data_IF_126455123294
#
_entry.id   IF_126455123294
#
_cell.length_a   1.000
_cell.length_b   1.000
_cell.length_c   1.000
_cell.angle_alpha   90.00
_cell.angle_beta   90.00
_cell.angle_gamma   90.00
#
_symmetry.space_group_name_H-M   'P 1'
#
loop_
_entity.id
_entity.type
_entity.pdbx_description
1 polymer ?
#
# COMPACT_ATOMS: atom_id res chain seq x y z
N UNK A 1 36.29 49.53 7.04
CA UNK A 1 35.35 49.44 7.54
C UNK A 1 34.21 48.98 6.52
N UNK A 2 33.97 49.93 5.65
CA UNK A 2 33.17 49.83 4.55
C UNK A 2 33.40 48.80 3.45
N UNK A 3 34.52 48.64 3.07
CA UNK A 3 35.04 47.06 2.58
C UNK A 3 34.69 46.14 2.76
N UNK A 4 34.62 46.06 4.24
CA UNK A 4 34.47 44.66 4.42
C UNK A 4 32.71 44.49 4.46
N UNK A 5 32.03 45.56 4.96
CA UNK A 5 30.30 45.41 4.44
C UNK A 5 30.00 45.06 3.30
N UNK A 6 31.14 45.95 2.54
CA UNK A 6 30.74 45.49 0.88
C UNK A 6 30.94 44.23 0.69
N UNK A 7 31.69 43.41 0.97
CA UNK A 7 32.18 42.26 0.43
C UNK A 7 30.99 41.09 1.03
N UNK A 8 30.81 41.14 2.26
CA UNK A 8 29.92 40.70 3.05
C UNK A 8 28.08 40.78 2.05
N UNK A 9 28.31 41.78 2.20
CA UNK A 9 26.89 41.81 1.29
C UNK A 9 27.06 41.46 -0.07
N UNK A 10 27.94 41.84 -0.89
CA UNK A 10 27.84 41.07 -2.28
C UNK A 10 27.60 39.59 -1.85
N UNK A 11 28.84 38.77 -1.11
CA UNK A 11 28.77 37.08 -0.94
C UNK A 11 27.33 37.11 -0.35
N UNK A 12 26.37 37.61 0.51
CA UNK A 12 25.09 37.44 0.70
C UNK A 12 24.09 37.35 0.27
N UNK A 13 24.06 38.16 -0.90
CA UNK A 13 23.34 38.55 -2.48
C UNK A 13 23.93 36.95 -3.40
N UNK A 14 25.28 36.99 -3.40
CA UNK A 14 26.08 36.07 -4.42
C UNK A 14 24.96 34.32 -4.03
N UNK A 15 25.32 34.27 -1.91
CA UNK A 15 24.82 32.57 -1.98
C UNK A 15 23.39 33.18 -2.22
N UNK A 16 22.28 34.02 -1.69
CA UNK A 16 21.35 34.39 -1.55
C UNK A 16 20.55 33.72 -3.33
N UNK A 17 21.51 34.43 -4.16
CA UNK A 17 20.88 33.77 -5.38
C UNK A 17 21.57 32.43 -5.97
N UNK A 18 22.26 31.92 -5.94
CA UNK A 18 22.51 30.58 -6.26
C UNK A 18 21.45 29.57 -4.88
N UNK A 19 21.77 29.96 -3.35
CA UNK A 19 20.32 29.22 -3.29
C UNK A 19 18.96 29.47 -3.55
N UNK A 20 18.24 30.96 -4.47
CA UNK A 20 16.98 30.83 -5.13
C UNK A 20 16.97 30.14 -6.49
N UNK A 21 17.96 30.26 -7.58
CA UNK A 21 18.13 29.00 -8.67
C UNK A 21 18.42 27.71 -8.07
N UNK A 22 19.12 27.59 -7.30
CA UNK A 22 19.03 25.80 -6.63
C UNK A 22 17.75 25.11 -6.38
N UNK A 23 16.60 25.85 -5.08
CA UNK A 23 15.36 25.39 -4.97
C UNK A 23 14.63 25.89 -6.16
N UNK A 24 14.76 26.79 -7.11
CA UNK A 24 14.16 26.71 -8.40
C UNK A 24 14.63 25.51 -9.53
N UNK A 25 15.48 25.25 -9.52
CA UNK A 25 15.98 24.19 -10.47
C UNK A 25 16.35 22.66 -9.79
N UNK A 26 16.14 22.35 -8.80
CA UNK A 26 16.27 21.26 -8.05
C UNK A 26 14.78 20.83 -7.59
N UNK A 27 14.06 20.36 -8.49
CA UNK A 27 12.63 20.05 -8.22
C UNK A 27 12.99 18.84 -6.77
N UNK A 28 12.11 19.11 -5.82
CA UNK A 28 11.90 18.28 -4.92
C UNK A 28 10.56 17.57 -5.03
N UNK A 29 10.88 15.97 -5.63
CA UNK A 29 9.78 15.62 -5.74
C UNK A 29 8.79 14.89 -4.52
N UNK A 30 7.81 16.08 -4.73
CA UNK A 30 6.90 15.77 -3.86
C UNK A 30 6.74 16.43 -2.41
N UNK A 31 5.67 16.72 -2.15
CA UNK A 31 4.88 17.15 -0.63
C UNK A 31 5.92 15.80 0.22
N UNK A 32 6.88 16.33 1.15
CA UNK A 32 7.44 15.88 2.42
C UNK A 32 6.44 15.02 3.70
N UNK A 33 5.09 16.05 3.75
CA UNK A 33 4.21 15.83 4.03
C UNK A 33 3.26 14.30 3.80
N UNK A 34 2.79 14.80 2.09
CA UNK A 34 2.66 13.45 2.04
C UNK A 34 3.14 11.91 1.98
N UNK A 35 4.28 12.20 1.66
CA UNK A 35 5.22 10.84 1.53
C UNK A 35 5.16 10.25 3.21
N UNK A 36 5.26 11.36 4.06
CA UNK A 36 5.34 10.49 5.69
C UNK A 36 3.83 10.20 5.87
N UNK A 37 2.96 10.71 5.43
CA UNK A 37 1.88 9.63 5.68
C UNK A 37 1.39 8.50 4.69
N UNK A 38 1.32 9.03 3.67
CA UNK A 38 1.94 7.61 3.05
C UNK A 38 2.30 6.32 3.51
N UNK A 39 3.82 6.52 4.22
CA UNK A 39 4.90 5.21 4.39
C UNK A 39 3.86 4.99 5.54
N UNK A 40 2.82 5.49 6.53
CA UNK A 40 2.28 4.76 7.84
C UNK A 40 1.09 4.42 6.81
N UNK A 41 0.58 4.42 6.21
CA UNK A 41 -0.30 3.60 5.37
C UNK A 41 -0.01 2.26 5.55
N UNK A 42 -0.98 1.33 5.44
CA UNK A 42 -0.76 -0.46 5.06
C UNK A 42 -0.12 -0.61 3.45
N UNK A 43 -0.08 0.34 2.77
CA UNK A 43 0.42 0.24 1.31
C UNK A 43 -0.65 -1.30 0.66
N UNK A 44 -1.68 -1.44 0.92
CA UNK A 44 -2.45 -2.48 0.36
C UNK A 44 -3.23 -2.09 -0.97
N UNK A 45 -3.16 -1.36 -0.76
CA UNK A 45 -3.91 -0.55 -2.52
C UNK A 45 -5.04 -1.04 -2.11
N UNK A 46 -6.55 -1.40 -1.17
CA UNK A 46 -7.52 -2.10 -1.46
C UNK A 46 -8.80 -0.96 -1.57
N UNK A 47 -8.74 0.43 -2.00
CA UNK A 47 -9.56 1.10 -2.05
C UNK A 47 -10.71 1.02 -0.98
N UNK A 48 -10.66 0.74 0.56
CA UNK A 48 -12.10 0.22 1.18
C UNK A 48 -12.52 1.66 1.85
N UNK A 49 -10.97 2.67 1.80
CA UNK A 49 -11.71 3.73 2.43
C UNK A 49 -11.96 5.19 1.54
N UNK A 50 -12.76 4.18 0.33
CA UNK A 50 -13.14 5.30 -0.47
C UNK A 50 -11.95 6.11 -1.49
N UNK A 51 -10.86 5.93 -1.28
CA UNK A 51 -10.02 6.66 -2.51
C UNK A 51 -9.17 5.30 -3.12
N UNK A 52 -8.61 5.66 -4.36
CA UNK A 52 -8.29 4.53 -5.57
C UNK A 52 -6.62 3.84 -4.89
N UNK A 53 -6.59 4.68 -3.74
CA UNK A 53 -5.36 3.68 -3.01
C UNK A 53 -4.84 4.49 -1.96
N UNK A 54 -3.52 3.79 -1.53
CA UNK A 54 -3.17 4.52 -0.38
C UNK A 54 -2.54 6.05 -0.88
N UNK A 55 -1.45 6.49 -1.24
CA UNK A 55 -1.36 7.99 -1.88
C UNK A 55 -2.30 9.30 -1.99
N UNK A 56 -3.62 8.70 -2.51
CA UNK A 56 -4.54 9.86 -2.70
C UNK A 56 -5.40 9.55 -1.34
N UNK A 57 -5.04 8.90 -0.40
CA UNK A 57 -5.45 8.98 0.78
C UNK A 57 -4.77 9.53 1.81
N UNK A 58 -3.58 9.51 1.50
CA UNK A 58 -2.50 10.36 2.42
C UNK A 58 -2.37 12.00 1.75
N UNK A 59 -2.66 12.14 0.20
CA UNK A 59 -3.21 13.57 -0.13
C UNK A 59 -3.86 14.10 0.31
N UNK A 60 -5.31 13.39 0.51
CA UNK A 60 -6.93 13.95 0.89
C UNK A 60 -6.42 14.21 2.86
N UNK A 61 -5.82 13.51 3.47
CA UNK A 61 -5.22 13.79 4.73
C UNK A 61 -4.77 14.64 4.38
N UNK A 62 -3.71 15.09 4.10
CA UNK A 62 -3.02 16.16 3.96
C UNK A 62 -2.98 17.50 3.43
N UNK A 63 -3.98 17.48 3.17
CA UNK A 63 -4.62 18.88 2.62
C UNK A 63 -6.21 18.97 3.33
N UNK A 64 -6.29 17.92 4.94
CA UNK A 64 -7.73 17.91 5.21
C UNK A 64 -8.92 18.14 4.99
N UNK A 65 -9.19 17.30 4.23
CA UNK A 65 -9.94 16.60 3.24
C UNK A 65 -11.06 16.13 3.63
N UNK A 66 -10.24 14.71 4.35
CA UNK A 66 -10.94 13.50 5.23
C UNK A 66 -10.45 13.20 6.11
N UNK A 67 -10.68 11.89 7.33
CA UNK A 67 -10.51 11.82 8.86
C UNK A 67 -9.73 10.43 8.26
N UNK A 68 -8.55 10.56 9.08
CA UNK A 68 -7.51 9.77 9.66
C UNK A 68 -7.88 8.06 9.89
N UNK A 69 -8.89 7.62 10.28
CA UNK A 69 -10.24 6.98 10.48
C UNK A 69 -10.78 5.88 9.63
N UNK A 70 -10.34 5.79 8.60
CA UNK A 70 -11.11 5.18 7.59
C UNK A 70 -10.13 4.18 6.89
N UNK A 71 -8.84 4.08 7.53
CA UNK A 71 -8.27 3.08 7.22
C UNK A 71 -8.29 1.48 7.99
N UNK A 72 -9.47 0.66 7.85
CA UNK A 72 -10.09 -0.56 8.02
C UNK A 72 -8.78 -1.78 7.69
N UNK A 73 -7.88 -1.47 7.25
CA UNK A 73 -6.47 -2.90 7.14
C UNK A 73 -5.52 -2.51 8.20
N UNK A 74 -5.58 -1.20 8.44
CA UNK A 74 -4.57 -0.28 9.50
C UNK A 74 -4.86 -0.47 10.38
N UNK A 75 -6.05 -0.14 11.13
CA UNK A 75 -6.55 -0.38 12.40
C UNK A 75 -5.95 1.02 13.17
N UNK A 76 -5.80 0.72 14.33
CA UNK A 76 -5.47 1.18 15.51
C UNK A 76 -4.06 1.59 15.45
N UNK A 77 -3.28 1.02 14.94
CA UNK A 77 -2.04 1.26 15.42
C UNK A 77 -1.40 2.15 14.11
N UNK A 78 -2.62 1.86 13.16
CA UNK A 78 -1.88 3.50 11.74
C UNK A 78 -2.99 4.33 12.40
N UNK A 79 -4.26 4.32 12.44
CA UNK A 79 -4.74 5.78 12.91
C UNK A 79 -3.57 6.67 14.45
N UNK A 80 -2.84 5.77 15.06
CA UNK A 80 -2.39 6.02 16.24
C UNK A 80 -0.78 6.95 15.67
N UNK A 81 -0.12 6.17 14.76
CA UNK A 81 0.90 6.95 13.87
C UNK A 81 0.50 8.22 13.29
N UNK A 82 -0.86 8.28 12.64
CA UNK A 82 -1.06 9.08 11.77
C UNK A 82 -1.43 10.44 12.66
N UNK A 83 -2.45 10.03 13.91
CA UNK A 83 -2.74 11.38 15.04
C UNK A 83 -1.24 12.12 15.34
N UNK A 84 -0.87 10.69 16.01
CA UNK A 84 0.86 11.25 16.49
C UNK A 84 2.15 12.13 15.35
N UNK A 85 1.87 12.09 14.04
CA UNK A 85 1.94 12.75 13.11
C UNK A 85 1.70 13.96 12.69
N UNK A 86 0.35 14.14 13.21
CA UNK A 86 -0.16 15.12 12.41
C UNK A 86 -0.60 16.11 13.53
N UNK A 87 -0.17 15.79 14.81
CA UNK A 87 -0.92 16.54 15.89
C UNK A 87 -2.20 16.42 16.37
N UNK A 88 -2.98 15.38 15.99
CA UNK A 88 -4.28 15.68 15.92
C UNK A 88 -5.28 14.35 16.69
N UNK A 89 -5.76 14.30 17.25
CA UNK A 89 -6.67 13.70 18.27
C UNK A 89 -6.66 12.23 17.67
N UNK A 90 -6.55 10.66 18.44
CA UNK A 90 -6.99 9.74 17.91
C UNK A 90 -8.49 9.58 17.97
N UNK A 91 -8.62 9.29 17.13
CA UNK A 91 -10.31 8.68 16.54
C UNK A 91 -10.09 7.16 16.68
N UNK A 92 -11.16 6.83 17.28
CA UNK A 92 -11.66 5.43 17.03
C UNK A 92 -11.72 5.18 15.16
N UNK A 93 -11.51 3.88 14.76
CA UNK A 93 -11.95 3.35 13.10
C UNK A 93 -13.38 3.28 13.19
N UNK A 94 -13.53 4.10 12.11
CA UNK A 94 -15.45 4.25 11.75
C UNK A 94 -16.02 3.61 11.81
N UNK A 95 -17.35 3.34 12.54
CA UNK A 95 -17.84 2.36 12.73
C UNK A 95 -18.83 2.10 11.79
N UNK A 96 -18.42 2.26 10.68
CA UNK A 96 -19.32 1.50 9.65
C UNK A 96 -18.16 0.80 8.62
N UNK A 97 -16.78 0.70 9.05
CA UNK A 97 -15.77 -0.39 9.10
C UNK A 97 -15.72 -1.22 9.40
N UNK A 98 -15.86 -2.80 9.28
CA UNK A 98 -15.45 -3.92 9.40
C UNK A 98 -14.08 -4.06 9.81
N UNK A 99 -13.70 -4.54 11.17
CA UNK A 99 -12.29 -4.36 11.61
C UNK A 99 -12.06 -5.84 10.93
N UNK A 100 -10.38 -6.19 9.85
CA UNK A 100 -10.50 -7.24 9.78
C UNK A 100 -9.37 -8.07 10.27
N UNK A 101 -9.75 -8.93 10.87
CA UNK A 101 -8.68 -9.53 11.95
C UNK A 101 -8.41 -10.77 10.98
N UNK A 102 -8.57 -11.24 10.22
CA UNK A 102 -7.65 -12.68 9.02
C UNK A 102 -7.79 -12.08 8.01
N UNK A 103 -6.88 -12.02 7.50
CA UNK A 103 -6.92 -12.04 5.54
C UNK A 103 -7.84 -12.86 5.13
N UNK A 104 -8.72 -12.20 4.03
CA UNK A 104 -9.72 -12.82 2.84
C UNK A 104 -9.01 -12.58 1.39
N UNK A 105 -9.11 -13.52 1.18
CA UNK A 105 -9.15 -13.51 -0.37
C UNK A 105 -10.30 -14.18 -1.19
N UNK A 106 -10.79 -13.20 -2.44
CA UNK A 106 -12.23 -13.76 -3.09
C UNK A 106 -11.73 -15.17 -4.19
N UNK A 107 -12.52 -16.20 -4.11
CA UNK A 107 -12.71 -17.23 -4.59
C UNK A 107 -13.67 -17.39 -5.68
N UNK A 108 -13.46 -17.60 -6.99
CA UNK A 108 -14.52 -17.71 -8.45
C UNK A 108 -14.72 -19.34 -8.40
N UNK A 109 -16.36 -19.45 -8.16
CA UNK A 109 -16.56 -20.36 -8.53
C UNK A 109 -16.08 -21.38 -10.10
N UNK A 110 -15.11 -21.78 -10.20
CA UNK A 110 -15.07 -21.81 -12.09
C UNK A 110 -16.44 -22.87 -12.69
N UNK A 111 -17.29 -23.03 -12.45
CA UNK A 111 -18.18 -23.83 -12.82
C UNK A 111 -19.51 -23.04 -13.18
N UNK A 112 -19.98 -21.70 -12.08
CA UNK A 112 -20.69 -20.89 -12.23
C UNK A 112 -19.90 -19.63 -12.96
N UNK A 113 -18.76 -19.63 -13.03
CA UNK A 113 -18.26 -18.42 -13.99
C UNK A 113 -18.55 -18.26 -15.65
N UNK A 114 -19.24 -17.36 -15.88
CA UNK A 114 -19.75 -16.68 -17.72
C UNK A 114 -18.79 -16.08 -18.58
N UNK A 115 -17.69 -15.85 -17.68
CA UNK A 115 -16.39 -14.88 -18.20
C UNK A 115 -16.75 -13.36 -18.72
N UNK A 116 -17.53 -12.83 -17.96
CA UNK A 116 -18.34 -11.68 -18.30
C UNK A 116 -17.08 -10.27 -18.27
N UNK A 117 -16.02 -10.69 -17.63
CA UNK A 117 -15.04 -9.94 -17.37
C UNK A 117 -15.19 -8.63 -16.12
N UNK A 118 -16.35 -8.39 -15.80
CA UNK A 118 -16.87 -7.38 -15.23
C UNK A 118 -16.01 -7.62 -13.37
N UNK A 119 -15.44 -8.44 -13.09
CA UNK A 119 -14.83 -8.44 -11.91
C UNK A 119 -13.53 -8.01 -12.46
N UNK A 120 -12.86 -8.11 -13.26
CA UNK A 120 -11.58 -7.73 -13.70
C UNK A 120 -11.55 -6.38 -14.00
N UNK A 121 -12.20 -5.61 -13.99
CA UNK A 121 -12.55 -3.95 -14.14
C UNK A 121 -13.01 -3.24 -12.73
N UNK A 122 -13.54 -4.39 -11.68
CA UNK A 122 -13.80 -3.63 -11.18
C UNK A 122 -12.72 -4.25 -9.54
N UNK A 123 -11.29 -5.23 -10.06
CA UNK A 123 -9.86 -5.51 -9.15
C UNK A 123 -9.24 -4.34 -9.43
N UNK A 124 -8.73 -3.39 -8.47
CA UNK A 124 -7.82 -2.25 -8.37
C UNK A 124 -6.65 -2.78 -7.93
N UNK A 125 -6.35 -4.04 -7.94
CA UNK A 125 -4.61 -4.34 -7.96
C UNK A 125 -4.54 -5.93 -9.30
N UNK A 126 -5.55 -5.41 -9.84
CA UNK A 126 -5.18 -6.71 -10.91
C UNK A 126 -5.43 -8.18 -10.92
N UNK A 127 -5.65 -8.44 -9.25
CA UNK A 127 -5.52 -10.12 -9.02
C UNK A 127 -6.11 -10.99 -9.84
N UNK A 128 -7.54 -10.89 -10.60
CA UNK A 128 -8.11 -11.80 -11.55
C UNK A 128 -7.82 -11.81 -12.71
N UNK A 129 -7.84 -13.05 -13.18
CA UNK A 129 -6.87 -13.36 -14.52
C UNK A 129 -8.38 -14.20 -15.56
N UNK A 130 -8.18 -13.91 -16.46
CA UNK A 130 -9.10 -14.59 -17.21
C UNK A 130 -9.47 -13.71 -18.29
N UNK A 131 -10.38 -13.99 -19.32
CA UNK A 131 -10.94 -13.36 -20.92
C UNK A 131 -12.13 -13.18 -20.70
N UNK A 132 -12.67 -12.65 -21.85
CA UNK A 132 -14.11 -12.88 -22.41
C UNK A 132 -14.57 -13.99 -22.77
N UNK A 133 -15.79 -14.78 -22.02
CA UNK A 133 -16.38 -15.76 -22.24
C UNK A 133 -15.29 -17.00 -22.01
N UNK A 134 -14.50 -16.39 -21.24
CA UNK A 134 -13.46 -17.62 -20.50
C UNK A 134 -13.63 -17.53 -19.06
N UNK A 135 -12.89 -19.09 -18.49
CA UNK A 135 -13.21 -18.45 -16.67
C UNK A 135 -12.28 -17.91 -15.92
N UNK A 136 -12.80 -16.91 -14.58
CA UNK A 136 -11.54 -16.25 -14.61
C UNK A 136 -11.46 -17.33 -13.37
N UNK A 137 -9.72 -16.48 -13.02
CA UNK A 137 -9.30 -16.76 -11.41
C UNK A 137 -8.62 -16.20 -10.59
N UNK A 138 -8.74 -16.07 -9.23
CA UNK A 138 -8.18 -15.17 -8.09
C UNK A 138 -6.61 -15.68 -8.26
N UNK A 139 -5.41 -14.65 -8.19
CA UNK A 139 -3.85 -14.78 -7.71
C UNK A 139 -4.29 -14.66 -6.14
N UNK A 140 -4.70 -15.75 -5.31
CA UNK A 140 -5.10 -15.59 -4.01
C UNK A 140 -3.17 -14.53 -3.45
N UNK A 141 -2.37 -14.87 -4.01
CA UNK A 141 -1.18 -13.96 -3.78
C UNK A 141 -0.92 -12.53 -3.34
N UNK A 142 -1.90 -11.67 -4.80
CA UNK A 142 -1.93 -10.42 -5.30
C UNK A 142 -3.94 -10.21 -4.81
N UNK A 143 -4.24 -11.17 -4.58
CA UNK A 143 -5.84 -10.61 -3.68
C UNK A 143 -5.94 -9.72 -2.60
N UNK A 144 -6.23 -8.52 -2.27
CA UNK A 144 -6.09 -8.01 -1.13
C UNK A 144 -7.52 -8.06 -0.25
N UNK A 145 -8.37 -8.85 -0.79
CA UNK A 145 -9.69 -9.01 0.35
C UNK A 145 -10.97 -7.70 0.46
N UNK A 146 -10.57 -6.93 -0.72
CA UNK A 146 -11.50 -5.53 -0.95
C UNK A 146 -12.68 -5.39 -1.40
N UNK A 147 -13.25 -6.85 -1.66
CA UNK A 147 -14.77 -7.18 -2.31
C UNK A 147 -15.58 -6.53 -3.25
N UNK A 148 -14.25 -5.62 -4.22
CA UNK A 148 -15.09 -4.99 -5.16
C UNK A 148 -15.31 -5.58 -6.34
N UNK A 149 -15.39 -7.11 -6.29
CA UNK A 149 -15.14 -7.65 -7.15
C UNK A 149 -16.63 -8.83 -7.50
N UNK A 150 -17.45 -8.58 -6.04
CA UNK A 150 -18.40 -9.23 -5.79
C UNK A 150 -19.93 -8.50 -6.13
N UNK A 151 -19.86 -7.30 -6.05
CA UNK A 151 -21.10 -6.88 -6.75
C UNK A 151 -21.56 -7.01 -8.07
N UNK A 152 -20.55 -6.54 -9.11
CA UNK A 152 -20.67 -6.68 -9.86
C UNK A 152 -20.70 -7.83 -10.71
N UNK A 153 -20.22 -9.31 -10.44
CA UNK A 153 -20.94 -10.32 -10.79
C UNK A 153 -22.58 -10.84 -11.14
N UNK A 154 -23.05 -10.52 -12.68
CA UNK A 154 -24.20 -11.04 -12.68
C UNK A 154 -24.69 -12.32 -12.36
N UNK A 155 -24.07 -13.61 -12.09
CA UNK A 155 -24.05 -14.75 -12.14
C UNK A 155 -23.91 -14.83 -10.07
N UNK A 156 -23.21 -14.18 -9.77
CA UNK A 156 -22.93 -14.36 -7.79
C UNK A 156 -21.91 -15.62 -7.48
N UNK A 157 -21.01 -15.90 -8.64
CA UNK A 157 -19.98 -16.99 -8.65
C UNK A 157 -18.69 -16.50 -7.55
N UNK A 158 -18.47 -15.31 -6.90
CA UNK A 158 -17.39 -14.84 -6.49
C UNK A 158 -18.11 -15.07 -4.37
N UNK A 159 -16.90 -15.66 -3.87
CA UNK A 159 -16.96 -15.87 -1.92
C UNK A 159 -15.83 -15.26 -1.86
N UNK A 160 -15.83 -15.15 -0.45
CA UNK A 160 -14.76 -14.40 0.27
C UNK A 160 -14.46 -15.18 1.11
N UNK A 161 -13.06 -15.88 1.29
CA UNK A 161 -12.79 -17.12 1.98
C UNK A 161 -11.70 -16.31 2.86
N UNK A 162 -11.49 -16.74 4.17
CA UNK A 162 -10.30 -16.21 5.21
C UNK A 162 -9.50 -17.54 4.67
N UNK A 163 -8.04 -16.61 4.66
CA UNK A 163 -6.44 -17.53 4.27
C UNK A 163 -6.42 -17.89 5.70
N UNK A 164 -6.07 -18.77 5.99
CA UNK A 164 -5.37 -19.30 7.31
C UNK A 164 -3.71 -18.90 7.17
N UNK A 165 -3.22 -17.81 8.22
CA UNK A 165 -1.93 -17.84 8.39
C UNK A 165 -0.99 -18.99 8.07
N UNK A 166 -0.37 -19.39 7.63
CA UNK A 166 0.73 -20.39 7.63
C UNK A 166 1.17 -20.59 9.59
N UNK A 167 1.21 -22.21 9.57
CA UNK A 167 1.04 -22.50 11.30
C UNK A 167 2.86 -22.32 11.51
N UNK A 168 3.76 -22.17 10.07
CA UNK A 168 4.89 -21.79 10.21
C UNK A 168 5.19 -20.56 10.93
N UNK A 169 4.20 -19.45 10.75
CA UNK A 169 4.76 -18.25 10.59
C UNK A 169 4.07 -17.70 11.76
N UNK A 170 3.51 -18.34 12.74
CA UNK A 170 3.25 -18.23 13.76
C UNK A 170 4.10 -17.21 14.59
N UNK A 171 3.79 -15.94 15.18
CA UNK A 171 4.66 -15.19 15.58
C UNK A 171 4.85 -15.90 17.03
N UNK A 172 6.10 -16.21 17.45
CA UNK A 172 6.36 -16.50 18.54
C UNK A 172 6.39 -15.51 19.35
N UNK A 173 5.55 -15.38 20.64
CA UNK A 173 5.57 -14.28 21.52
C UNK A 173 6.80 -14.06 22.08
N UNK A 174 7.32 -13.14 22.45
CA UNK A 174 8.45 -13.13 23.04
C UNK A 174 8.19 -13.57 24.03
N UNK A 175 9.20 -14.52 24.34
CA UNK A 175 9.36 -15.32 26.02
C UNK A 175 9.18 -13.57 26.78
N UNK A 176 8.09 -13.48 27.49
CA UNK A 176 7.81 -13.32 28.74
C UNK A 176 8.68 -14.12 30.00
N UNK A 177 9.12 -13.41 30.41
CA UNK A 177 10.24 -14.31 32.04
C UNK A 177 9.40 -14.91 32.29
N UNK A 178 8.26 -15.10 32.03
CA UNK A 178 7.51 -16.50 32.64
C UNK A 178 6.87 -17.53 31.72
N UNK A 179 7.34 -17.35 30.34
CA UNK A 179 6.71 -18.41 29.00
C UNK A 179 7.67 -19.84 29.73
N UNK A 180 6.68 -20.67 29.79
CA UNK A 180 7.33 -22.25 30.22
C UNK A 180 7.70 -22.69 28.58
N UNK A 181 9.21 -22.93 28.50
CA UNK A 181 9.80 -23.53 27.54
C UNK A 181 8.77 -24.75 27.31
N UNK A 182 8.33 -24.73 25.87
CA UNK A 182 7.51 -25.65 25.53
C UNK A 182 8.59 -27.06 25.48
N UNK A 183 8.09 -28.18 26.26
CA UNK A 183 8.71 -29.47 26.51
C UNK A 183 9.06 -29.65 25.33
N UNK A 184 10.29 -30.07 24.81
CA UNK A 184 10.85 -30.76 23.56
C UNK A 184 12.26 -30.82 24.58
N UNK A 185 11.76 -32.32 25.44
CA UNK A 185 12.74 -33.38 26.37
C UNK A 185 13.25 -31.98 27.38
N UNK A 186 13.02 -32.52 28.84
CA UNK A 186 13.88 -32.27 29.55
C UNK A 186 14.50 -30.85 29.91
N UNK A 187 13.69 -30.14 30.75
CA UNK A 187 14.27 -28.83 31.11
C UNK A 187 13.54 -28.42 32.49
N UNK A 188 14.74 -28.55 33.20
CA UNK A 188 14.58 -27.67 34.57
C UNK A 188 13.94 -25.97 34.32
N UNK A 189 12.86 -25.66 34.87
CA UNK A 189 12.26 -24.31 35.47
C UNK A 189 13.49 -23.55 35.86
N UNK A 190 14.35 -23.02 35.62
CA UNK A 190 15.02 -22.22 36.01
C UNK A 190 14.12 -20.56 35.69
N UNK A 191 14.45 -20.00 36.98
CA UNK A 191 13.77 -18.19 36.83
C UNK A 191 15.05 -17.84 36.21
N UNK A 192 14.42 -16.75 35.22
CA UNK A 192 15.51 -16.07 34.05
C UNK A 192 15.56 -14.78 35.40
N UNK A 193 16.87 -14.28 35.51
CA UNK A 193 17.15 -13.51 36.23
C UNK A 193 17.58 -12.22 34.94
N UNK A 194 17.67 -10.99 35.90
CA UNK A 194 18.53 -10.17 35.04
C UNK A 194 19.92 -10.23 34.89
N UNK A 195 20.43 -9.64 33.76
CA UNK A 195 21.42 -9.89 33.09
C UNK A 195 22.59 -8.34 33.91
N UNK A 196 23.82 -9.51 34.46
CA UNK A 196 24.78 -9.26 35.31
C UNK A 196 26.12 -8.71 34.32
N UNK A 197 25.63 -8.95 33.33
CA UNK A 197 26.78 -7.68 31.79
C UNK A 197 27.96 -9.15 32.38
N UNK A 198 28.27 -10.80 32.86
CA UNK A 198 29.62 -10.89 32.71
C UNK A 198 30.33 -11.57 31.82
N UNK A 199 30.02 -11.16 30.64
CA UNK A 199 30.62 -11.09 29.43
C UNK A 199 30.94 -12.29 28.32
N UNK A 200 30.56 -13.56 29.53
CA UNK A 200 30.48 -15.23 28.98
C UNK A 200 29.97 -15.39 27.53
N UNK A 201 28.76 -14.59 27.25
CA UNK A 201 28.13 -15.01 26.05
C UNK A 201 28.81 -14.68 24.81
N UNK A 202 29.73 -13.67 24.62
CA UNK A 202 30.58 -13.27 23.94
C UNK A 202 32.02 -14.15 23.63
N UNK A 203 32.65 -14.70 24.30
CA UNK A 203 33.48 -15.76 24.31
C UNK A 203 32.90 -16.97 24.02
N UNK A 204 32.16 -17.40 23.94
CA UNK A 204 31.30 -18.60 23.58
C UNK A 204 30.64 -19.00 22.48
N UNK A 205 30.29 -17.36 21.72
CA UNK A 205 30.02 -17.13 20.53
C UNK A 205 31.03 -17.71 19.35
N UNK A 206 30.05 -18.78 18.52
CA UNK A 206 30.93 -19.06 17.17
C UNK A 206 31.15 -18.11 15.99
N UNK A 207 30.03 -17.38 15.72
CA UNK A 207 29.80 -16.28 14.76
C UNK A 207 30.72 -14.87 15.49
N UNK A 208 31.60 -14.82 16.63
CA UNK A 208 31.91 -13.81 17.37
C UNK A 208 30.96 -12.56 17.39
N UNK A 209 29.95 -12.86 17.33
CA UNK A 209 28.73 -11.65 17.40
C UNK A 209 28.84 -11.19 18.66
N UNK A 210 28.48 -10.07 19.32
CA UNK A 210 28.25 -9.21 20.90
C UNK A 210 27.00 -9.48 21.50
N UNK A 211 26.61 -10.71 22.13
CA UNK A 211 25.05 -11.06 21.91
C UNK A 211 24.30 -10.10 23.29
N UNK A 212 25.59 -10.02 24.15
CA UNK A 212 25.06 -9.02 25.06
C UNK A 212 24.38 -7.52 24.74
N UNK A 213 24.87 -7.32 23.53
CA UNK A 213 24.16 -5.96 22.76
C UNK A 213 23.22 -5.88 21.84
N UNK A 214 23.08 -7.08 21.01
CA UNK A 214 22.37 -7.86 20.61
C UNK A 214 20.96 -8.55 21.14
N UNK A 215 21.15 -8.53 22.55
CA UNK A 215 19.84 -8.94 23.98
C UNK A 215 19.43 -7.62 24.34
N UNK A 216 20.21 -6.58 24.13
CA UNK A 216 19.41 -4.90 24.77
C UNK A 216 18.56 -4.55 23.29
N UNK A 217 19.04 -4.47 22.17
CA UNK A 217 18.64 -3.85 21.22
C UNK A 217 17.23 -4.80 21.21
N UNK A 218 17.04 -6.50 21.11
CA UNK A 218 16.01 -6.71 20.56
C UNK A 218 14.72 -7.25 21.60
N UNK A 219 15.87 -6.91 23.07
CA UNK A 219 14.59 -7.07 23.87
C UNK A 219 13.80 -5.60 23.93
N UNK A 220 14.86 -4.29 23.45
CA UNK A 220 13.82 -3.29 23.70
C UNK A 220 13.08 -2.67 22.38
N UNK A 221 13.38 -3.80 21.88
CA UNK A 221 12.16 -3.73 20.36
C UNK A 221 13.17 -2.74 18.90
N UNK A 222 14.44 -2.59 19.13
CA UNK A 222 15.22 -1.69 18.39
C UNK A 222 15.55 -2.92 17.51
N UNK A 223 14.78 -3.05 16.11
CA UNK A 223 15.05 -4.13 15.50
C UNK A 223 16.74 -3.83 14.05
N UNK A 224 15.97 -2.30 14.44
CA UNK A 224 17.65 -1.86 13.22
C UNK A 224 18.53 -1.81 13.81
N UNK A 225 18.91 -1.27 15.19
CA UNK A 225 20.17 -1.46 15.69
C UNK A 225 20.58 -2.65 15.67
N UNK A 226 19.46 -3.87 15.97
CA UNK A 226 19.94 -5.55 16.19
C UNK A 226 20.59 -5.82 14.48
N UNK A 227 19.83 -4.96 13.71
CA UNK A 227 20.40 -5.72 12.58
C UNK A 227 22.20 -5.19 11.89
N UNK A 228 22.15 -3.63 12.82
CA UNK A 228 23.57 -3.17 12.64
C UNK A 228 24.46 -4.34 12.79
N UNK A 229 23.56 -4.72 13.90
CA UNK A 229 25.15 -5.79 15.10
C UNK A 229 25.23 -6.99 14.25
N UNK A 230 24.66 -7.14 13.11
CA UNK A 230 24.98 -8.21 12.22
C UNK A 230 24.03 -9.62 12.96
N UNK A 231 22.35 -9.18 13.30
CA UNK A 231 21.93 -9.97 14.32
C UNK A 231 21.35 -11.43 13.74
N UNK A 232 21.49 -10.89 12.08
CA UNK A 232 21.51 -12.22 10.47
C UNK A 232 22.49 -13.15 10.60
N UNK A 233 23.80 -13.07 11.09
CA UNK A 233 24.99 -13.66 11.78
C UNK A 233 25.00 -14.73 12.45
N UNK A 234 23.78 -14.39 13.54
CA UNK A 234 23.96 -15.35 14.54
C UNK A 234 22.85 -16.79 14.00
N UNK A 235 23.61 -18.04 13.90
CA UNK A 235 23.45 -19.04 13.27
C UNK A 235 22.33 -19.70 14.71
N UNK A 236 21.78 -19.62 15.60
CA UNK A 236 20.87 -19.85 16.41
C UNK A 236 21.05 -20.68 17.46
N UNK A 237 22.72 -21.15 17.37
CA UNK A 237 23.45 -22.48 18.42
C UNK A 237 23.25 -22.68 19.73
N UNK A 238 22.29 -21.25 20.72
CA UNK A 238 22.42 -21.89 21.54
C UNK A 238 23.58 -21.54 22.87
N UNK A 239 24.99 -21.65 22.46
CA UNK A 239 25.25 -21.81 23.41
C UNK A 239 25.43 -20.54 24.47
N UNK A 240 25.00 -19.66 23.88
CA UNK A 240 24.65 -18.01 24.73
C UNK A 240 23.57 -18.42 25.91
N UNK A 241 22.44 -18.91 25.74
CA UNK A 241 22.04 -19.53 26.32
C UNK A 241 22.08 -20.06 27.63
N UNK A 242 23.18 -21.60 27.11
CA UNK A 242 23.69 -22.17 27.97
C UNK A 242 24.55 -21.80 29.35
N UNK A 243 25.63 -20.62 28.69
CA UNK A 243 26.67 -20.33 29.64
C UNK A 243 25.94 -19.82 30.43
N UNK A 244 24.65 -18.84 30.01
CA UNK A 244 24.24 -17.44 30.80
C UNK A 244 24.15 -18.04 32.36
N UNK A 245 24.70 -17.23 33.44
CA UNK A 245 23.93 -17.25 34.58
C UNK A 245 22.87 -17.14 35.46
N UNK A 246 22.65 -16.14 34.41
CA UNK A 246 21.20 -15.63 34.52
C UNK A 246 20.02 -15.77 34.29
N UNK A 247 20.41 -17.49 33.32
CA UNK A 247 19.40 -18.15 32.33
C UNK A 247 18.32 -17.31 31.59
N UNK A 248 19.17 -16.36 31.21
CA UNK A 248 18.38 -15.32 30.16
C UNK A 248 18.04 -16.65 28.64
N UNK A 249 16.92 -16.22 27.61
CA UNK A 249 16.80 -17.22 26.46
C UNK A 249 17.44 -16.22 25.58
N UNK A 250 18.45 -15.74 25.53
CA UNK A 250 18.86 -14.77 24.69
C UNK A 250 18.83 -15.45 22.92
N UNK A 251 18.56 -16.43 22.83
CA UNK A 251 18.61 -16.91 21.22
C UNK A 251 16.84 -17.10 20.81
N UNK A 252 16.32 -17.18 21.89
CA UNK A 252 14.40 -16.68 21.91
C UNK A 252 14.11 -15.39 21.23
N UNK A 253 15.41 -14.46 22.09
CA UNK A 253 14.92 -12.79 21.60
C UNK A 253 15.41 -12.81 20.00
N UNK A 254 16.51 -13.00 19.45
CA UNK A 254 17.51 -13.59 18.40
C UNK A 254 15.95 -14.07 17.18
N UNK A 255 15.86 -14.97 17.98
CA UNK A 255 14.86 -15.94 16.40
C UNK A 255 13.23 -14.68 16.37
N UNK A 256 12.88 -14.09 17.53
CA UNK A 256 11.91 -13.17 17.85
C UNK A 256 12.32 -12.10 16.87
N UNK A 257 13.75 -11.38 17.22
CA UNK A 257 13.68 -9.78 16.41
C UNK A 257 14.24 -10.47 14.78
N UNK A 258 14.34 -11.60 14.50
CA UNK A 258 15.08 -12.02 13.02
C UNK A 258 13.47 -12.22 12.53
N UNK A 259 12.67 -12.53 12.97
CA UNK A 259 11.23 -13.00 12.69
C UNK A 259 10.11 -11.80 12.29
N UNK A 260 10.68 -11.09 13.23
CA UNK A 260 10.24 -9.50 13.07
C UNK A 260 10.51 -8.81 11.59
N UNK A 261 12.01 -8.60 11.55
CA UNK A 261 12.49 -7.93 10.97
C UNK A 261 12.13 -8.69 9.51
N UNK A 262 12.25 -9.93 8.99
CA UNK A 262 11.93 -10.91 7.89
C UNK A 262 10.04 -10.76 7.72
N UNK A 263 9.53 -10.37 8.59
CA UNK A 263 8.22 -10.17 8.55
C UNK A 263 8.06 -8.43 7.93
N UNK A 264 8.39 -7.30 8.18
CA UNK A 264 8.50 -6.39 8.24
C UNK A 264 8.73 -6.24 6.59
N UNK A 265 10.33 -7.31 6.01
CA UNK A 265 10.37 -6.89 5.24
C UNK A 265 9.92 -7.42 3.77
N UNK A 266 9.24 -8.78 4.35
CA UNK A 266 8.25 -8.96 3.51
C UNK A 266 6.99 -8.77 2.91
N UNK A 267 6.41 -7.90 4.08
CA UNK A 267 5.28 -6.93 4.36
C UNK A 267 5.52 -5.75 3.61
N UNK A 268 6.82 -5.30 3.68
CA UNK A 268 7.40 -3.89 2.56
C UNK A 268 7.49 -4.38 1.55
N UNK A 269 8.17 -5.81 0.77
CA UNK A 269 8.13 -6.24 -0.33
C UNK A 269 6.55 -6.23 -1.24
N UNK A 270 6.00 -6.52 -0.44
CA UNK A 270 4.47 -6.71 -0.82
C UNK A 270 4.03 -5.62 -1.04
N UNK A 271 3.61 -4.63 0.11
CA UNK A 271 3.46 -2.88 -0.16
C UNK A 271 4.01 -2.33 -1.85
N UNK A 272 5.69 -2.64 -1.85
CA UNK A 272 6.03 -2.24 -3.14
C UNK A 272 5.35 -3.53 -4.60
N UNK A 273 5.08 -3.90 -4.47
CA UNK A 273 4.56 -4.88 -5.36
C UNK A 273 3.11 -4.60 -5.58
N UNK A 274 2.62 -4.45 -4.66
CA UNK A 274 0.68 -4.13 -5.15
C UNK A 274 0.79 -2.72 -5.40
N UNK A 275 1.85 -1.69 -4.83
CA UNK A 275 1.82 -0.52 -5.77
C UNK A 275 2.69 -0.66 -7.14
N UNK A 276 3.24 -1.25 -7.39
CA UNK A 276 3.77 -1.74 -8.69
C UNK A 276 2.76 -2.40 -9.47
N UNK A 277 2.32 -2.90 -9.30
CA UNK A 277 0.70 -3.61 -10.36
C UNK A 277 -0.56 -2.24 -10.09
N UNK A 278 -0.45 -1.79 -8.97
CA UNK A 278 -1.92 -0.46 -9.22
C UNK A 278 -1.26 0.79 -9.67
N UNK A 279 0.08 0.85 -9.94
CA UNK A 279 0.37 2.30 -10.97
C UNK A 279 0.57 1.60 -12.13
N UNK A 280 0.81 0.10 -12.69
CA UNK A 280 0.73 -0.28 -13.93
C UNK A 280 -0.54 -0.23 -14.40
N UNK A 281 -1.32 -0.60 -13.68
CA UNK A 281 -2.98 -0.49 -14.21
C UNK A 281 -3.44 0.73 -14.36
N UNK A 282 -3.25 1.47 -13.57
CA UNK A 282 -3.51 2.78 -13.88
C UNK A 282 -2.85 3.91 -14.87
N UNK A 283 -1.83 3.37 -15.45
CA UNK A 283 -1.56 3.65 -16.40
C UNK A 283 -1.57 3.27 -17.77
N UNK A 284 -1.90 1.86 -17.79
CA UNK A 284 -3.15 0.95 -19.09
C UNK A 284 -4.66 1.55 -19.21
N UNK A 285 -5.07 2.08 -17.98
CA UNK A 285 -6.32 2.92 -18.14
C UNK A 285 -5.92 4.54 -18.46
N UNK A 286 -5.19 4.73 -17.60
CA UNK A 286 -5.23 6.52 -18.65
C UNK A 286 -4.67 6.41 -19.71
N UNK A 287 -3.75 5.87 -20.55
CA UNK A 287 -3.73 5.78 -21.63
C UNK A 287 -4.76 5.19 -22.74
N UNK A 288 -5.36 4.10 -22.37
CA UNK A 288 -6.88 3.90 -23.14
C UNK A 288 -7.70 4.57 -23.45
N UNK A 289 -7.75 5.70 -21.97
CA UNK A 289 -9.04 6.94 -21.78
C UNK A 289 -8.78 7.89 -22.78
N UNK A 290 -7.23 8.12 -22.60
CA UNK A 290 -6.40 8.99 -23.89
C UNK A 290 -6.56 8.76 -25.12
N UNK A 291 -6.27 7.63 -25.88
CA UNK A 291 -6.31 6.93 -26.77
C UNK A 291 -8.23 6.81 -27.40
N UNK A 292 -8.81 6.90 -26.12
CA UNK A 292 -10.57 6.82 -26.61
C UNK A 292 -10.93 8.11 -26.95
N UNK A 293 -10.49 9.39 -26.15
CA UNK A 293 -10.91 10.53 -26.07
C UNK A 293 -10.42 11.43 -27.14
N UNK A 294 -8.92 10.91 -28.02
CA UNK A 294 -8.96 11.08 -29.12
C UNK A 294 -9.39 10.88 -30.49
N UNK A 295 -9.71 9.42 -30.58
CA UNK A 295 -10.55 8.53 -31.57
C UNK A 295 -11.70 9.55 -31.80
N UNK A 296 -12.50 9.70 -30.84
CA UNK A 296 -13.75 10.41 -30.24
C UNK A 296 -13.69 12.10 -31.04
N UNK A 297 -12.23 12.79 -30.52
CA UNK A 297 -12.31 13.83 -30.87
C UNK A 297 -12.21 13.98 -32.28
N UNK A 298 -11.14 13.49 -32.69
CA UNK A 298 -11.11 13.08 -34.24
C UNK A 298 -12.06 12.49 -35.09
N UNK A 299 -12.93 12.13 -34.81
CA UNK A 299 -14.01 11.84 -35.33
C UNK A 299 -15.43 13.12 -35.04
N UNK A 300 -15.32 13.98 -34.14
CA UNK A 300 -15.44 14.60 -34.16
C UNK A 300 -15.32 15.90 -35.62
N UNK A 301 -14.15 16.27 -35.59
CA UNK A 301 -13.58 17.32 -36.16
C UNK A 301 -13.51 16.74 -37.51
N UNK A 302 -13.64 15.40 -38.15
CA UNK A 302 -13.97 14.93 -39.56
C UNK A 302 -16.12 14.74 -39.88
N UNK A 303 -16.08 15.13 -39.08
CA UNK A 303 -17.76 15.26 -39.24
C UNK A 303 -17.89 16.58 -39.31
N UNK A 304 -17.00 17.51 -38.90
CA UNK A 304 -17.25 18.96 -38.64
C UNK A 304 -16.65 19.29 -39.70
N UNK A 305 -15.58 18.77 -40.43
CA UNK A 305 -14.93 19.21 -42.04
C UNK A 305 -16.08 19.10 -42.69
N UNK A 306 -16.58 17.44 -43.04
CA UNK A 306 -17.91 17.44 -43.91
C UNK A 306 -19.01 17.94 -44.21
N UNK A 307 -19.72 18.67 -42.60
CA UNK A 307 -20.26 19.70 -42.57
C UNK A 307 -19.90 20.78 -43.32
N UNK A 308 -19.06 21.35 -43.16
CA UNK A 308 -18.12 22.57 -43.96
C UNK A 308 -17.61 22.13 -45.49
N UNK A 309 -17.82 21.57 -45.95
CA UNK A 309 -17.54 20.87 -47.06
C UNK A 309 -18.81 20.73 -48.08
N UNK A 310 -20.13 20.40 -47.73
CA UNK A 310 -21.24 20.86 -47.95
C UNK A 310 -22.25 22.06 -48.29
N UNK A 311 -21.51 22.04 -49.76
CA UNK A 311 -22.60 23.17 -50.46
C UNK A 311 -23.85 23.62 -49.58
N UNK A 312 -24.71 24.28 -49.46
CA UNK A 312 -25.67 24.90 -48.86
C UNK A 312 -26.80 24.74 -49.54
N UNK A 313 -26.85 23.31 -50.42
CA UNK A 313 -28.32 23.33 -51.06
C UNK A 313 -29.84 24.16 -50.13
N UNK A 314 -30.40 25.10 -50.91
CA UNK A 314 -31.15 26.11 -50.66
C UNK A 314 -32.64 24.97 -49.71
N UNK A 315 -33.05 24.84 -48.60
CA UNK A 315 -33.69 24.09 -47.54
C UNK A 315 -35.93 24.87 -48.92
N UNK A 316 -35.96 25.76 -49.72
CA UNK A 316 -37.03 25.78 -50.26
C UNK A 316 -38.06 24.77 -51.10
N UNK A 317 -37.39 23.08 -51.48
CA UNK A 317 -38.24 22.64 -51.90
C UNK A 317 -39.47 21.71 -51.51
N UNK A 318 -38.68 21.55 -50.09
CA UNK A 318 -39.89 20.97 -49.30
C UNK A 318 -41.32 21.80 -48.89
N UNK A 319 -41.20 23.08 -48.83
CA UNK A 319 -42.58 23.76 -48.43
C UNK A 319 -43.57 24.06 -49.51
N UNK A 320 -43.04 23.94 -50.93
CA UNK A 320 -43.86 23.86 -51.83
C UNK A 320 -44.86 22.60 -52.23
N UNK A 321 -44.25 21.21 -51.95
CA UNK A 321 -45.30 20.21 -52.01
C UNK A 321 -46.12 19.90 -50.91
N UNK A 322 -46.04 20.97 -49.72
CA UNK A 322 -47.58 20.64 -49.00
C UNK A 322 -48.55 21.56 -49.49
N UNK A 323 -48.00 23.12 -49.63
CA UNK A 323 -48.87 23.82 -50.36
C UNK A 323 -49.93 23.81 -51.32
N UNK A 324 -49.27 22.89 -52.81
CA UNK A 324 -49.60 22.30 -53.54
C UNK A 324 -50.81 21.44 -53.39
N UNK A 325 -51.03 20.81 -52.07
CA UNK A 325 -51.80 19.62 -51.61
C UNK A 325 -52.85 20.00 -51.18
N UNK A 326 -53.07 21.36 -50.22
CA UNK A 326 -54.01 22.14 -49.95
C UNK A 326 -55.12 22.60 -51.34
N UNK A 327 -54.37 23.05 -52.61
CA UNK A 327 -54.85 23.47 -53.57
C UNK A 327 -55.70 22.19 -54.23
N UNK A 328 -56.04 20.78 -53.78
CA UNK A 328 -56.65 19.96 -55.26
C UNK A 328 -57.82 19.32 -54.56
N UNK A 329 -58.12 19.62 -53.49
CA UNK A 329 -59.39 19.10 -52.59
C UNK A 329 -60.47 19.81 -52.14
N UNK A 330 -60.66 20.86 -53.52
CA UNK A 330 -62.02 21.62 -53.35
C UNK A 330 -63.16 21.43 -55.17
N UNK A 331 -63.42 20.58 -55.49
CA UNK A 331 -64.10 20.72 -56.51
C UNK A 331 -64.99 18.84 -56.32
N UNK A 332 -66.60 19.51 -55.95
CA UNK A 332 -67.38 18.28 -56.18
C UNK A 332 -67.82 18.27 -54.16
#
# INVERSE_FOLDING_TARGET
MLSAIAVITLLAILFGAILTVAVARLPVAGDLRIDRIDALLPQTQCGQCGHAGCRPYAEAIAHDQTDINLCSPGGDATIAGLADLLGMEIKPLDASLERVEVRTVAVIDEHACIGCTLCIQACPVDAILGANKQMHTVISEECTGCDLCIPPCPVDCIDKVPVSQDIRKVRLPLPNNNVPTIKANNQRTHTVQTCIRCGRCAQVCPSQLLPQQLYWHARAGRLDKAQDDNLFDCIECGYCNTICPSHIPLVDYYRHAKSEILKQRRDRQRADHARKRTTFRKFRLDRAEQERSERHAAKRAALRQQTQDKPTAPVSVSLTRVEQKHKGTSVN
#
